data_IF_403241099838
#
_entry.id   IF_403241099838
#
_cell.length_a   1.000
_cell.length_b   1.000
_cell.length_c   1.000
_cell.angle_alpha   90.00
_cell.angle_beta   90.00
_cell.angle_gamma   90.00
#
_symmetry.space_group_name_H-M   'P 1'
#
loop_
_entity.id
_entity.type
_entity.pdbx_description
1 polymer ?
#
# COMPACT_ATOMS: atom_id res chain seq x y z
N UNK A 1 -13.43 17.06 18.85
CA UNK A 1 -11.85 16.03 19.01
C UNK A 1 -10.94 14.74 17.93
N UNK A 2 -10.15 15.71 17.29
CA UNK A 2 -9.42 15.01 16.40
C UNK A 2 -8.43 13.87 17.37
N UNK A 3 -8.99 12.52 17.56
CA UNK A 3 -8.30 11.65 17.72
C UNK A 3 -6.92 11.53 17.21
N UNK A 4 -5.68 11.50 18.18
CA UNK A 4 -4.57 10.88 17.42
C UNK A 4 -3.83 9.83 18.60
N UNK A 5 -2.68 9.96 18.40
CA UNK A 5 -2.30 8.56 19.03
C UNK A 5 -1.01 9.33 20.71
N UNK A 6 -1.66 10.44 20.38
CA UNK A 6 -1.02 10.85 21.81
C UNK A 6 -0.85 10.74 23.21
N UNK A 7 -2.35 9.47 23.30
CA UNK A 7 -2.35 8.92 24.50
C UNK A 7 -1.77 7.75 24.38
N UNK A 8 -1.50 6.99 23.09
CA UNK A 8 -1.11 5.48 22.99
C UNK A 8 0.26 5.37 23.56
N UNK A 9 0.14 5.51 24.63
CA UNK A 9 1.64 5.43 25.68
C UNK A 9 1.62 3.44 25.93
N UNK A 10 3.19 3.30 26.38
CA UNK A 10 3.18 2.07 26.54
C UNK A 10 2.14 0.95 27.38
N UNK A 11 1.60 1.82 28.32
CA UNK A 11 0.89 0.98 29.61
C UNK A 11 -0.54 0.84 28.91
N UNK A 12 -1.19 1.77 28.36
CA UNK A 12 -2.36 1.49 27.37
C UNK A 12 -1.98 0.21 26.22
N UNK A 13 -1.05 0.27 25.71
CA UNK A 13 -0.48 -0.65 25.11
C UNK A 13 -0.38 -1.80 25.28
N UNK A 14 -0.02 -2.06 26.58
CA UNK A 14 0.30 -3.61 27.14
C UNK A 14 -1.50 -3.95 28.22
N UNK A 15 -2.48 -2.97 28.00
CA UNK A 15 -3.31 -2.91 28.84
C UNK A 15 -4.41 -3.90 27.52
N UNK A 16 -4.22 -2.96 26.34
CA UNK A 16 -4.72 -3.38 25.15
C UNK A 16 -4.46 -4.87 24.60
N UNK A 17 -3.30 -5.44 24.75
CA UNK A 17 -2.83 -6.03 24.66
C UNK A 17 -3.52 -7.77 25.65
N UNK A 18 -3.65 -7.42 27.04
CA UNK A 18 -3.90 -8.18 27.82
C UNK A 18 -5.51 -8.58 27.60
N UNK A 19 -6.00 -7.50 26.81
CA UNK A 19 -7.42 -7.82 26.13
C UNK A 19 -7.96 -9.47 25.50
N UNK A 20 -6.63 -9.56 25.02
CA UNK A 20 -6.67 -11.11 23.56
C UNK A 20 -6.16 -12.03 24.47
N UNK A 21 -5.48 -11.75 26.04
CA UNK A 21 -5.47 -12.76 26.93
C UNK A 21 -3.73 -13.38 27.03
N UNK A 22 -2.94 -12.80 25.74
CA UNK A 22 -1.55 -12.89 25.23
C UNK A 22 -1.23 -12.25 26.85
N UNK A 23 -0.13 -12.79 27.58
CA UNK A 23 0.61 -11.88 28.51
C UNK A 23 2.19 -11.45 28.07
N UNK A 24 2.56 -10.42 27.85
CA UNK A 24 3.56 -10.08 27.43
C UNK A 24 4.94 -10.17 28.39
N UNK A 25 6.36 -11.18 27.96
CA UNK A 25 7.27 -10.98 28.78
C UNK A 25 8.27 -10.66 27.83
N UNK A 26 8.16 -9.20 27.56
CA UNK A 26 9.25 -8.36 27.02
C UNK A 26 8.73 -6.94 26.95
N UNK A 27 10.21 -6.18 26.30
CA UNK A 27 9.51 -4.48 26.31
C UNK A 27 8.88 -4.39 25.17
N UNK A 28 7.82 -4.09 24.22
CA UNK A 28 7.30 -3.68 23.33
C UNK A 28 8.44 -3.23 22.45
N UNK A 29 8.83 -3.21 20.78
CA UNK A 29 9.67 -2.70 19.99
C UNK A 29 8.83 -1.94 19.03
N UNK A 30 9.09 -0.56 18.72
CA UNK A 30 8.66 0.20 17.85
C UNK A 30 8.79 -0.49 16.33
N UNK A 31 7.79 -0.51 15.39
CA UNK A 31 8.54 -0.84 13.99
C UNK A 31 8.20 -0.03 13.19
N UNK A 32 9.12 0.77 12.17
CA UNK A 32 8.81 1.56 11.01
C UNK A 32 7.46 1.39 10.46
N UNK A 33 6.47 2.12 11.23
CA UNK A 33 5.29 2.52 10.18
C UNK A 33 4.57 3.88 10.71
N UNK A 34 4.34 5.01 9.75
CA UNK A 34 3.96 5.88 9.89
C UNK A 34 2.19 6.27 9.49
N UNK A 35 1.56 5.60 9.60
CA UNK A 35 0.33 5.35 9.39
C UNK A 35 -0.16 5.01 10.57
N UNK A 36 -0.09 3.87 10.64
CA UNK A 36 -0.45 3.11 12.39
C UNK A 36 0.63 3.07 13.24
N UNK A 37 0.26 2.36 14.23
CA UNK A 37 1.43 2.10 15.52
C UNK A 37 1.79 0.90 15.76
N UNK A 38 2.44 0.54 15.47
CA UNK A 38 3.48 -1.03 15.18
C UNK A 38 4.21 -1.38 16.14
N UNK A 39 3.72 -2.59 17.15
CA UNK A 39 4.87 -2.77 17.83
C UNK A 39 4.81 -4.38 18.15
N UNK A 40 6.45 -4.68 17.82
CA UNK A 40 6.41 -6.15 18.16
C UNK A 40 6.67 -6.74 19.92
N UNK A 41 6.50 -7.80 20.26
CA UNK A 41 6.34 -7.96 21.33
C UNK A 41 6.51 -9.69 21.64
N UNK A 42 7.18 -10.27 23.02
CA UNK A 42 7.18 -11.59 22.86
C UNK A 42 6.10 -11.98 24.46
N UNK A 43 5.65 -13.26 23.96
CA UNK A 43 4.78 -13.73 25.35
C UNK A 43 5.66 -14.32 26.00
N UNK A 44 4.89 -15.33 27.10
CA UNK A 44 5.48 -15.93 28.08
C UNK A 44 6.30 -16.96 27.76
N UNK A 45 5.87 -17.39 26.52
CA UNK A 45 6.14 -19.21 25.39
C UNK A 45 7.67 -18.52 24.66
N UNK A 46 8.04 -17.21 24.90
CA UNK A 46 8.99 -16.97 23.99
C UNK A 46 8.50 -16.94 22.16
N UNK A 47 6.58 -16.72 21.84
CA UNK A 47 6.46 -16.47 20.65
C UNK A 47 6.17 -15.09 20.64
N UNK A 48 6.67 -14.66 19.07
CA UNK A 48 6.69 -12.94 18.61
C UNK A 48 5.67 -12.34 18.30
N UNK A 49 4.82 -11.73 18.59
CA UNK A 49 4.22 -10.73 17.70
C UNK A 49 4.60 -9.61 17.10
N UNK A 50 3.49 -9.48 16.64
CA UNK A 50 3.12 -7.95 16.35
C UNK A 50 1.71 -7.14 16.44
N UNK A 51 1.59 -5.88 16.88
CA UNK A 51 -0.20 -5.29 17.34
C UNK A 51 -0.24 -4.43 16.35
N UNK A 52 -0.68 -4.08 15.55
CA UNK A 52 -0.91 -3.03 14.99
C UNK A 52 -2.34 -1.59 15.34
N UNK A 53 -2.04 -0.91 16.17
CA UNK A 53 -3.23 -0.08 16.36
C UNK A 53 -3.62 0.93 14.92
N UNK A 54 -4.88 0.79 14.70
CA UNK A 54 -5.39 1.39 13.57
C UNK A 54 -4.95 3.07 14.08
N UNK A 55 -4.93 3.62 12.49
CA UNK A 55 -5.07 5.07 12.74
C UNK A 55 -6.86 5.66 13.43
N UNK A 56 -6.93 6.38 13.98
CA UNK A 56 -8.73 6.33 14.10
C UNK A 56 -8.98 7.57 13.17
N UNK A 57 -10.41 7.20 12.67
CA UNK A 57 -10.55 7.68 11.54
C UNK A 57 -10.30 7.62 10.15
N UNK A 58 -8.85 6.90 10.24
CA UNK A 58 -9.02 6.19 8.21
C UNK A 58 -9.23 5.32 7.76
N UNK A 59 -10.10 3.82 8.61
CA UNK A 59 -10.82 2.83 8.31
C UNK A 59 -11.97 2.96 9.00
N UNK A 60 -12.96 2.52 8.73
CA UNK A 60 -13.83 2.30 9.43
C UNK A 60 -13.64 0.77 10.05
N UNK A 61 -14.38 0.21 11.12
CA UNK A 61 -14.60 -0.82 11.37
C UNK A 61 -14.67 -1.87 10.23
N UNK A 62 -15.84 -1.71 9.55
CA UNK A 62 -16.65 -2.56 8.52
C UNK A 62 -15.23 -2.53 7.46
N UNK A 63 -14.46 -1.29 7.09
CA UNK A 63 -13.51 -1.69 6.07
C UNK A 63 -12.60 -2.41 7.27
N UNK A 64 -11.92 -2.41 8.03
CA UNK A 64 -10.66 -3.01 8.44
C UNK A 64 -11.15 -4.48 8.57
N UNK A 65 -12.44 -4.93 8.99
CA UNK A 65 -12.83 -6.73 8.73
C UNK A 65 -12.83 -7.16 7.65
N UNK A 66 -13.33 -6.30 6.77
CA UNK A 66 -12.91 -6.70 5.35
C UNK A 66 -12.12 -6.92 4.75
N UNK A 67 -10.44 -6.19 5.31
CA UNK A 67 -9.14 -6.49 5.26
C UNK A 67 -8.89 -7.46 5.80
N UNK A 68 -9.66 -8.18 7.32
CA UNK A 68 -9.18 -9.22 7.72
C UNK A 68 -9.61 -10.57 6.92
N UNK A 69 -11.16 -10.22 6.48
CA UNK A 69 -12.04 -11.37 5.99
C UNK A 69 -11.23 -11.72 4.52
N UNK A 70 -10.37 -11.09 3.75
CA UNK A 70 -9.48 -11.14 2.88
C UNK A 70 -8.44 -11.51 2.91
N UNK A 71 -7.66 -11.34 3.79
CA UNK A 71 -6.30 -11.87 4.18
C UNK A 71 -7.28 -13.44 4.66
N UNK A 72 -7.96 -13.75 5.98
CA UNK A 72 -8.22 -14.95 6.21
C UNK A 72 -8.58 -16.03 5.15
N UNK A 73 -9.28 -15.68 3.80
CA UNK A 73 -9.82 -16.32 2.89
C UNK A 73 -8.75 -16.45 1.91
N UNK A 74 -7.05 -15.90 1.61
CA UNK A 74 -6.09 -16.08 1.15
C UNK A 74 -5.30 -17.06 2.21
N UNK A 75 -5.32 -17.01 2.86
CA UNK A 75 -4.62 -18.02 4.22
C UNK A 75 -5.43 -19.24 3.76
N UNK A 76 -6.49 -19.81 3.90
CA UNK A 76 -7.37 -20.55 3.30
C UNK A 76 -7.23 -21.42 1.86
N UNK A 77 -6.55 -20.51 0.94
CA UNK A 77 -6.05 -20.60 -0.21
C UNK A 77 -5.18 -21.01 -0.09
N UNK A 78 -4.51 -21.17 1.08
CA UNK A 78 -2.78 -21.64 0.95
C UNK A 78 -1.44 -21.37 0.66
N UNK A 79 -2.37 -18.78 0.19
CA UNK A 79 -1.85 -18.01 -0.11
C UNK A 79 -0.78 -17.47 1.07
N UNK A 80 0.59 -17.44 1.15
CA UNK A 80 1.30 -16.94 2.07
C UNK A 80 1.04 -15.97 2.57
N UNK A 81 -0.25 -15.10 3.23
CA UNK A 81 -0.44 -13.75 3.62
C UNK A 81 -0.03 -14.12 5.37
N UNK A 82 0.29 -12.52 5.23
CA UNK A 82 -0.18 -12.46 7.52
C UNK A 82 -1.47 -11.80 7.97
N UNK A 83 -1.99 -12.57 8.21
CA UNK A 83 -3.65 -12.53 8.86
C UNK A 83 -3.41 -12.62 9.96
N UNK A 84 -4.65 -11.69 10.84
CA UNK A 84 -4.49 -11.23 11.89
C UNK A 84 -5.48 -12.76 12.90
N UNK A 85 -4.34 -12.59 14.55
CA UNK A 85 -5.09 -13.28 14.99
C UNK A 85 -6.74 -13.42 15.23
N UNK A 86 -7.12 -14.64 15.63
CA UNK A 86 -8.55 -14.19 16.00
C UNK A 86 -8.59 -14.80 17.57
N UNK A 87 -9.54 -13.92 18.57
CA UNK A 87 -8.86 -14.03 20.19
C UNK A 87 -11.24 -14.07 20.28
N UNK A 88 -11.36 -15.12 20.77
CA UNK A 88 -12.91 -15.46 21.25
C UNK A 88 -13.05 -15.22 19.70
N UNK A 89 -12.75 -15.17 18.58
CA UNK A 89 -13.83 -15.29 17.50
C UNK A 89 -13.80 -13.50 16.99
N UNK A 90 -12.87 -13.02 17.67
CA UNK A 90 -12.71 -11.17 17.22
C UNK A 90 -11.32 -11.40 16.40
N UNK A 91 -10.96 -10.64 15.56
CA UNK A 91 -10.15 -10.55 14.99
C UNK A 91 -9.39 -9.35 14.87
N UNK A 92 -10.40 -7.91 15.07
CA UNK A 92 -10.14 -6.70 15.72
C UNK A 92 -10.96 -6.57 17.07
N UNK A 93 -9.66 -5.93 18.04
CA UNK A 93 -9.96 -5.32 19.04
C UNK A 93 -10.16 -4.08 19.45
N UNK A 94 -10.51 -3.45 20.53
CA UNK A 94 -10.56 -2.12 20.83
C UNK A 94 -10.59 -2.06 22.13
N UNK A 95 -9.37 -0.52 22.34
CA UNK A 95 -8.69 -0.48 23.70
C UNK A 95 -9.16 1.02 23.84
N UNK A 96 -10.27 1.61 24.75
CA UNK A 96 -10.25 3.22 25.32
C UNK A 96 -9.70 4.05 23.95
N UNK A 97 -11.19 3.62 22.60
CA UNK A 97 -11.31 4.24 21.60
C UNK A 97 -10.11 3.73 20.57
N UNK A 98 -8.97 2.79 20.53
CA UNK A 98 -8.26 2.43 19.64
C UNK A 98 -8.39 1.27 19.13
N UNK A 99 -8.98 0.86 17.55
CA UNK A 99 -9.39 -0.26 17.86
C UNK A 99 -7.12 -1.38 17.11
N UNK A 100 -7.50 -2.37 17.25
CA UNK A 100 -6.18 -3.00 17.12
C UNK A 100 -6.34 -4.80 16.72
N UNK A 101 -5.35 -4.80 16.25
CA UNK A 101 -5.40 -6.69 15.55
C UNK A 101 -3.89 -6.71 15.97
N UNK A 102 -3.92 -8.25 16.14
CA UNK A 102 -2.87 -8.56 16.52
C UNK A 102 -2.01 -9.93 15.68
N UNK A 103 -1.00 -10.08 15.02
CA UNK A 103 -0.61 -11.16 14.14
C UNK A 103 0.69 -12.13 14.98
N UNK A 104 0.91 -13.28 14.10
CA UNK A 104 1.77 -14.03 14.49
C UNK A 104 3.25 -12.79 14.15
N UNK A 105 4.52 -12.95 14.53
CA UNK A 105 5.84 -12.14 14.13
C UNK A 105 6.47 -13.33 12.73
N UNK A 106 6.58 -12.90 11.84
CA UNK A 106 6.87 -13.98 10.75
C UNK A 106 7.93 -12.99 10.56
N UNK A 107 9.15 -14.02 10.52
CA UNK A 107 10.39 -13.23 10.08
C UNK A 107 10.94 -13.93 8.68
N UNK A 108 11.81 -12.65 7.83
CA UNK A 108 12.20 -12.91 6.94
C UNK A 108 13.31 -12.12 6.25
N UNK A 109 13.85 -12.47 4.94
CA UNK A 109 15.04 -11.35 4.56
C UNK A 109 13.61 -10.31 3.67
N UNK A 110 13.91 -9.51 3.46
CA UNK A 110 13.56 -8.62 1.92
C UNK A 110 13.62 -9.44 0.44
N UNK A 111 12.84 -9.54 0.11
CA UNK A 111 12.25 -9.66 -1.06
C UNK A 111 13.07 -9.01 -2.31
N UNK A 112 14.06 -9.74 -2.90
CA UNK A 112 15.05 -8.91 -3.82
C UNK A 112 14.40 -8.81 -5.44
N UNK A 113 14.21 -7.53 -5.68
CA UNK A 113 13.13 -7.68 -7.43
C UNK A 113 13.41 -7.61 -8.32
N UNK A 114 15.54 -7.54 -8.57
CA UNK A 114 16.47 -7.95 -9.17
C UNK A 114 16.92 -9.63 -9.75
N UNK A 115 16.31 -10.20 -8.65
CA UNK A 115 16.19 -11.88 -8.70
C UNK A 115 15.20 -12.45 -9.16
N UNK A 116 15.43 -12.48 -10.44
CA UNK A 116 14.43 -13.21 -11.40
C UNK A 116 13.42 -14.39 -10.79
N UNK A 117 14.25 -15.41 -10.44
CA UNK A 117 13.49 -16.47 -9.95
C UNK A 117 12.39 -16.03 -8.55
N UNK A 118 13.21 -15.32 -7.88
CA UNK A 118 12.13 -14.10 -6.58
C UNK A 118 11.04 -13.73 -7.23
N UNK A 119 10.94 -13.14 -8.58
CA UNK A 119 9.93 -12.67 -8.92
C UNK A 119 9.15 -13.28 -9.89
N UNK A 120 9.53 -14.67 -10.35
CA UNK A 120 8.12 -15.43 -10.84
C UNK A 120 7.63 -16.07 -9.74
N UNK A 121 8.15 -15.87 -8.50
CA UNK A 121 7.77 -16.52 -7.69
C UNK A 121 6.27 -15.91 -6.59
N UNK A 122 6.91 -14.59 -6.51
CA UNK A 122 5.84 -13.37 -6.52
C UNK A 122 4.97 -13.51 -7.87
N UNK A 123 5.18 -13.38 -8.97
CA UNK A 123 4.24 -13.62 -10.25
C UNK A 123 3.02 -14.62 -9.91
N UNK A 124 3.52 -15.66 -9.53
CA UNK A 124 2.56 -16.73 -8.97
C UNK A 124 1.79 -16.39 -8.01
N UNK A 125 2.15 -16.26 -7.04
CA UNK A 125 1.28 -16.33 -5.91
C UNK A 125 0.41 -14.71 -6.27
N UNK A 126 1.02 -13.83 -6.97
CA UNK A 126 0.27 -12.72 -7.29
C UNK A 126 -1.13 -13.46 -8.13
N UNK A 127 -1.06 -14.16 -8.92
CA UNK A 127 -1.57 -14.48 -9.66
C UNK A 127 -2.89 -15.28 -8.69
N UNK A 128 -2.34 -16.20 -7.80
CA UNK A 128 -3.32 -16.65 -6.65
C UNK A 128 -4.37 -16.13 -6.18
N UNK A 129 -3.22 -14.86 -6.03
CA UNK A 129 -4.08 -13.48 -4.64
C UNK A 129 -5.42 -12.90 -5.47
N UNK A 130 -5.05 -12.62 -7.32
CA UNK A 130 -5.57 -11.96 -7.84
C UNK A 130 -7.48 -12.96 -8.51
N UNK A 131 -7.01 -14.51 -8.50
CA UNK A 131 -8.36 -15.25 -8.79
C UNK A 131 -8.71 -14.95 -7.64
N UNK A 132 -8.92 -15.51 -6.45
CA UNK A 132 -9.37 -15.25 -5.31
C UNK A 132 -9.85 -13.81 -5.40
N UNK A 133 -9.37 -12.67 -5.58
CA UNK A 133 -9.48 -11.47 -5.55
C UNK A 133 -10.87 -10.97 -6.79
N UNK A 134 -10.80 -11.85 -8.04
CA UNK A 134 -11.82 -11.67 -9.07
C UNK A 134 -13.07 -12.54 -8.45
N UNK A 135 -12.86 -13.66 -7.28
CA UNK A 135 -14.31 -14.10 -7.03
C UNK A 135 -15.15 -13.23 -6.02
N UNK A 136 -14.44 -12.38 -5.52
CA UNK A 136 -14.62 -11.62 -4.14
C UNK A 136 -14.58 -10.46 -4.32
N UNK A 137 -15.57 -9.72 -4.34
CA UNK A 137 -15.80 -8.13 -4.33
C UNK A 137 -15.87 -7.65 -2.94
N UNK A 138 -15.35 -6.39 -2.88
CA UNK A 138 -15.26 -5.79 -1.75
C UNK A 138 -16.61 -4.80 -1.55
N UNK A 139 -17.11 -5.33 -0.31
CA UNK A 139 -18.53 -3.96 -0.14
C UNK A 139 -17.90 -2.46 0.44
N UNK A 140 -16.87 -2.42 1.59
CA UNK A 140 -16.71 -1.60 2.33
C UNK A 140 -15.70 -0.66 1.81
N UNK A 141 -14.43 -1.73 1.18
CA UNK A 141 -12.93 -0.85 0.99
C UNK A 141 -12.98 -0.17 -0.47
N UNK A 142 -12.73 0.80 -0.44
CA UNK A 142 -12.37 1.59 -1.69
C UNK A 142 -12.04 1.37 -2.52
N UNK A 143 -12.28 1.73 -4.06
CA UNK A 143 -11.82 1.66 -5.06
C UNK A 143 -11.17 2.54 -5.20
N UNK A 144 -9.74 1.84 -6.58
CA UNK A 144 -8.90 2.88 -6.80
C UNK A 144 -9.51 3.80 -7.68
N UNK A 145 -9.48 5.16 -7.90
CA UNK A 145 -10.55 6.35 -8.69
C UNK A 145 -9.42 7.27 -8.63
N UNK A 146 -9.36 8.48 -9.66
CA UNK A 146 -9.13 9.31 -9.88
C UNK A 146 -9.54 10.74 -9.09
N UNK A 147 -10.77 10.48 -8.16
CA UNK A 147 -11.03 11.50 -7.44
C UNK A 147 -10.45 11.14 -6.09
N UNK A 148 -9.98 10.51 -5.01
CA UNK A 148 -9.70 9.91 -4.11
C UNK A 148 -8.12 9.98 -4.36
N UNK A 149 -7.72 9.78 -5.59
CA UNK A 149 -6.30 9.58 -5.72
C UNK A 149 -5.44 11.02 -6.45
N UNK A 150 -6.23 11.87 -7.38
CA UNK A 150 -6.02 12.84 -7.73
C UNK A 150 -6.55 14.25 -7.26
N UNK A 151 -8.04 14.31 -7.37
CA UNK A 151 -8.78 15.70 -7.44
C UNK A 151 -9.05 15.95 -5.71
N UNK A 152 -9.35 14.82 -5.16
CA UNK A 152 -9.03 15.80 -3.42
C UNK A 152 -7.94 16.18 -3.24
N UNK A 153 -6.31 15.37 -3.01
CA UNK A 153 -5.31 15.40 -3.20
C UNK A 153 -4.96 16.58 -4.00
N UNK A 154 -5.00 17.34 -4.98
CA UNK A 154 -4.77 18.79 -5.36
C UNK A 154 -5.57 19.37 -4.52
N UNK A 155 -6.88 18.90 -4.23
CA UNK A 155 -7.97 20.64 -3.91
C UNK A 155 -7.40 20.90 -1.81
N UNK A 156 -6.38 19.21 -1.46
CA UNK A 156 -6.20 19.54 -0.10
C UNK A 156 -4.58 20.16 -0.42
N UNK A 157 -4.12 20.58 -1.32
CA UNK A 157 -2.66 20.48 -1.42
C UNK A 157 -2.64 22.39 -1.87
N UNK A 158 -3.71 22.95 -2.37
CA UNK A 158 -4.21 23.56 -2.85
C UNK A 158 -4.98 24.75 -1.50
N UNK A 159 -5.22 24.38 -0.83
CA UNK A 159 -6.31 24.71 0.25
C UNK A 159 -5.33 25.30 1.39
N UNK A 160 -4.25 23.90 1.73
CA UNK A 160 -3.52 24.15 2.89
C UNK A 160 -2.52 25.10 2.53
N UNK A 161 -2.30 25.77 1.36
CA UNK A 161 -1.08 26.67 0.75
C UNK A 161 0.36 26.02 1.24
N UNK A 162 0.08 24.83 0.95
CA UNK A 162 1.56 24.13 1.12
C UNK A 162 2.69 24.06 0.06
N UNK A 163 2.17 24.89 -1.19
CA UNK A 163 2.98 24.97 -2.15
C UNK A 163 3.13 26.53 -1.81
N UNK A 164 4.97 26.75 -2.19
CA UNK A 164 5.46 28.04 -1.81
C UNK A 164 4.93 29.02 -3.22
N UNK A 165 3.91 30.31 -2.47
CA UNK A 165 3.37 31.15 -3.82
C UNK A 165 4.16 31.60 -5.04
N UNK A 166 5.43 31.50 -5.00
CA UNK A 166 6.82 31.92 -6.16
C UNK A 166 6.51 30.37 -7.33
N UNK A 167 5.84 29.02 -6.48
CA UNK A 167 6.18 28.18 -7.36
C UNK A 167 4.60 27.71 -7.86
N UNK A 168 3.75 28.09 -6.97
CA UNK A 168 2.09 27.58 -7.07
C UNK A 168 1.65 27.78 -8.26
N UNK A 169 2.15 28.52 -9.19
CA UNK A 169 1.24 28.53 -10.45
C UNK A 169 2.01 26.99 -11.46
N UNK A 170 3.53 26.97 -11.29
CA UNK A 170 4.24 26.29 -12.53
C UNK A 170 3.78 24.84 -11.65
N UNK A 171 3.56 24.76 -10.25
CA UNK A 171 3.48 23.46 -9.63
C UNK A 171 1.82 22.60 -10.24
N UNK A 172 1.00 23.80 -9.89
CA UNK A 172 -0.57 23.39 -10.49
C UNK A 172 -0.73 23.46 -11.61
N UNK A 173 -0.17 24.45 -12.44
CA UNK A 173 0.01 24.02 -13.92
C UNK A 173 0.05 22.48 -14.46
N UNK A 174 1.43 21.99 -14.23
CA UNK A 174 2.26 20.68 -14.51
C UNK A 174 1.24 19.66 -13.85
N UNK A 175 0.52 19.97 -12.96
CA UNK A 175 -0.30 18.71 -11.75
C UNK A 175 -1.76 19.12 -12.91
N UNK A 176 -1.89 20.09 -12.99
CA UNK A 176 -3.56 19.98 -13.86
C UNK A 176 -3.83 19.58 -14.89
N UNK A 177 -2.28 19.41 -15.57
CA UNK A 177 -1.77 18.92 -17.38
C UNK A 177 -2.07 17.42 -16.94
N UNK A 178 -1.09 16.82 -16.24
CA UNK A 178 -0.45 15.38 -15.44
C UNK A 178 -2.07 14.86 -15.03
N UNK A 179 -3.04 15.14 -14.48
CA UNK A 179 -4.82 15.09 -13.91
C UNK A 179 -5.45 15.01 -15.29
N UNK A 180 -5.45 15.32 -15.77
CA UNK A 180 -6.37 15.07 -17.18
C UNK A 180 -5.69 14.16 -17.75
N UNK A 181 -4.21 14.03 -18.05
CA UNK A 181 -3.73 12.46 -18.96
C UNK A 181 -3.94 11.29 -18.08
N UNK A 182 -4.02 11.45 -16.73
CA UNK A 182 -4.32 10.44 -16.16
C UNK A 182 -6.14 10.00 -16.40
N UNK A 183 -6.69 11.19 -16.45
CA UNK A 183 -8.30 10.79 -16.30
C UNK A 183 -8.70 10.19 -17.38
N UNK A 184 -8.04 10.62 -18.84
CA UNK A 184 -8.37 10.11 -20.45
C UNK A 184 -7.94 8.63 -19.80
N UNK A 185 -6.52 8.36 -19.89
CA UNK A 185 -6.08 7.01 -19.68
C UNK A 185 -6.89 6.01 -18.37
N UNK A 186 -7.64 6.68 -17.44
CA UNK A 186 -8.53 5.81 -16.55
C UNK A 186 -9.74 5.25 -17.31
N UNK A 187 -10.40 5.99 -18.37
CA UNK A 187 -11.37 5.32 -18.30
C UNK A 187 -11.43 4.18 -19.59
N UNK A 188 -10.37 3.82 -19.50
CA UNK A 188 -10.41 1.96 -20.55
C UNK A 188 -11.05 1.32 -19.32
N UNK A 189 -11.88 0.61 -20.30
CA UNK A 189 -12.60 -0.34 -19.73
C UNK A 189 -12.19 -2.26 -19.37
N UNK A 190 -11.56 -2.11 -18.07
CA UNK A 190 -10.84 -3.41 -17.77
C UNK A 190 -11.61 -3.65 -16.34
N UNK A 191 -11.12 -5.25 -16.09
CA UNK A 191 -11.61 -5.79 -15.11
C UNK A 191 -10.89 -4.83 -13.68
N UNK A 192 -11.92 -5.27 -12.60
CA UNK A 192 -11.50 -4.52 -11.12
C UNK A 192 -11.74 -5.67 -10.59
N UNK A 193 -10.86 -5.80 -9.75
CA UNK A 193 -10.96 -6.95 -9.10
C UNK A 193 -10.59 -6.60 -7.56
N UNK A 194 -10.76 -7.43 -6.54
CA UNK A 194 -10.10 -7.48 -4.68
C UNK A 194 -8.67 -7.23 -4.83
N UNK A 195 -7.60 -6.59 -4.14
CA UNK A 195 -6.05 -5.99 -4.84
C UNK A 195 -5.69 -6.10 -3.43
N UNK A 196 -4.56 -6.51 -3.10
CA UNK A 196 -3.35 -6.28 -2.04
C UNK A 196 -3.70 -4.31 -1.51
N UNK A 197 -3.45 -4.00 -3.02
CA UNK A 197 -3.14 -2.22 -3.23
C UNK A 197 -2.23 -1.51 -3.02
N UNK A 198 -1.35 -2.04 -2.11
CA UNK A 198 -0.40 -1.26 -2.20
C UNK A 198 1.11 -2.74 -2.30
N UNK A 199 0.73 -3.28 -3.39
CA UNK A 199 2.43 -4.34 -3.22
C UNK A 199 3.41 -4.18 -4.30
N UNK A 200 3.86 -3.11 -2.93
CA UNK A 200 5.87 -3.27 -3.53
C UNK A 200 6.43 -3.93 -2.51
N UNK A 201 8.12 -4.22 -3.26
CA UNK A 201 9.03 -4.82 -2.34
C UNK A 201 9.09 -5.02 -1.08
N UNK A 202 8.60 -3.84 -0.32
CA UNK A 202 8.65 -3.63 1.32
C UNK A 202 7.93 -4.14 1.94
N UNK A 203 6.34 -4.71 1.36
CA UNK A 203 5.78 -5.37 1.84
C UNK A 203 5.53 -6.99 1.34
N UNK A 204 6.99 -7.72 0.38
CA UNK A 204 6.88 -8.76 0.42
C UNK A 204 8.08 -9.32 1.58
N UNK A 205 8.10 -10.17 2.32
CA UNK A 205 8.93 -10.94 3.34
C UNK A 205 9.64 -12.37 1.97
N UNK A 206 10.77 -12.64 2.73
CA UNK A 206 11.24 -13.53 1.94
C UNK A 206 11.80 -14.77 2.74
N UNK A 207 11.34 -15.96 3.35
CA UNK A 207 11.32 -17.19 3.68
C UNK A 207 11.06 -18.01 3.21
N UNK A 208 11.83 -19.34 1.82
CA UNK A 208 11.85 -20.23 1.26
C UNK A 208 10.34 -20.10 0.47
N UNK A 209 10.12 -18.70 0.44
CA UNK A 209 8.92 -18.38 -0.76
C UNK A 209 8.58 -16.62 -0.49
N UNK A 210 7.50 -16.02 -1.14
CA UNK A 210 7.09 -14.76 -0.59
C UNK A 210 6.13 -14.95 0.12
N UNK A 211 6.32 -13.87 1.20
CA UNK A 211 4.75 -13.86 2.24
C UNK A 211 4.26 -12.18 2.30
N UNK A 212 3.19 -12.35 1.83
CA UNK A 212 2.61 -10.48 1.43
C UNK A 212 2.09 -10.15 2.98
N UNK A 213 2.52 -9.05 3.68
CA UNK A 213 2.36 -8.32 4.65
C UNK A 213 1.51 -6.82 4.25
N UNK A 214 0.44 -6.11 5.02
CA UNK A 214 -0.12 -5.33 5.36
C UNK A 214 -0.71 -4.61 4.03
N UNK A 215 -1.76 -5.78 4.32
CA UNK A 215 -3.34 -5.35 3.59
C UNK A 215 -3.58 -4.39 3.64
N UNK A 216 -3.09 -3.28 4.67
CA UNK A 216 -3.86 -2.31 5.41
C UNK A 216 -4.70 -1.57 4.12
N UNK A 217 -4.03 -1.65 2.70
CA UNK A 217 -4.80 -0.63 1.62
C UNK A 217 -5.14 -1.10 0.60
N UNK A 218 -5.28 -2.65 1.05
CA UNK A 218 -6.52 -3.47 0.07
C UNK A 218 -7.62 -2.77 -0.46
N UNK A 219 -8.25 -2.55 -1.73
CA UNK A 219 -9.11 -2.17 -2.49
C UNK A 219 -9.75 -2.71 -3.73
N UNK A 220 -10.54 -2.11 -4.54
CA UNK A 220 -11.06 -2.56 -5.61
C UNK A 220 -10.44 -1.89 -7.04
N UNK A 221 -9.21 -2.50 -7.97
CA UNK A 221 -8.78 -1.99 -9.20
C UNK A 221 -8.24 -3.08 -9.64
N UNK A 222 -7.57 -2.38 -10.62
CA UNK A 222 -7.01 -3.36 -12.02
C UNK A 222 -5.70 -3.67 -11.28
N UNK A 223 -5.76 -5.29 -12.16
CA UNK A 223 -4.76 -6.24 -12.17
C UNK A 223 -3.31 -5.26 -11.86
N UNK A 224 -3.40 -4.90 -12.45
CA UNK A 224 -1.85 -3.83 -12.85
C UNK A 224 -0.99 -3.59 -11.59
N UNK A 225 -2.02 -2.81 -10.86
CA UNK A 225 -1.96 -2.00 -9.40
C UNK A 225 -0.92 -2.52 -8.53
N UNK A 226 -1.01 -3.98 -8.42
CA UNK A 226 -0.25 -4.44 -7.80
C UNK A 226 1.12 -5.28 -8.58
N UNK A 227 1.13 -4.91 -9.35
CA UNK A 227 1.87 -6.13 -10.73
C UNK A 227 3.42 -4.39 -10.85
N UNK A 228 2.95 -3.16 -10.94
CA UNK A 228 3.81 -1.93 -11.45
C UNK A 228 4.63 -1.98 -10.47
N UNK A 229 4.90 -2.37 -9.44
CA UNK A 229 5.32 -1.57 -8.16
C UNK A 229 6.53 -2.33 -7.68
N UNK A 230 6.74 -3.77 -8.89
CA UNK A 230 7.60 -4.49 -8.63
C UNK A 230 8.62 -4.00 -9.74
N UNK A 231 8.17 -3.13 -10.67
CA UNK A 231 8.90 -2.57 -11.64
C UNK A 231 10.02 -1.52 -11.01
N UNK A 232 11.77 -1.87 -11.69
CA UNK A 232 12.44 -0.98 -11.45
C UNK A 232 13.23 -0.64 -12.80
N UNK A 233 14.59 0.42 -12.41
CA UNK A 233 15.18 0.18 -13.33
C UNK A 233 14.98 0.98 -15.05
N UNK A 234 15.49 0.53 -16.28
CA UNK A 234 15.57 1.15 -17.36
C UNK A 234 14.61 0.15 -17.88
N UNK A 235 13.82 0.98 -19.02
CA UNK A 235 12.75 0.22 -20.03
C UNK A 235 12.72 -0.78 -20.14
N UNK A 236 14.06 -1.44 -20.24
CA UNK A 236 14.09 -2.61 -20.84
C UNK A 236 14.56 -3.77 -19.75
N UNK A 237 14.84 -3.15 -18.39
CA UNK A 237 15.00 -4.48 -17.42
C UNK A 237 13.45 -4.34 -16.62
N UNK A 238 12.66 -3.10 -16.58
CA UNK A 238 11.19 -3.34 -16.73
C UNK A 238 10.52 -4.21 -17.70
N UNK A 239 11.00 -4.31 -18.62
CA UNK A 239 10.47 -5.35 -19.76
C UNK A 239 10.77 -6.85 -19.49
N UNK A 240 11.93 -6.97 -19.18
CA UNK A 240 12.05 -8.55 -18.61
C UNK A 240 11.53 -8.84 -17.03
N UNK A 241 11.66 -8.24 -15.96
CA UNK A 241 10.55 -7.97 -14.90
C UNK A 241 9.59 -8.10 -15.41
N UNK A 242 8.88 -7.92 -16.23
CA UNK A 242 7.20 -7.67 -16.43
C UNK A 242 6.84 -9.08 -16.68
N UNK A 243 7.59 -9.44 -18.07
CA UNK A 243 8.13 -10.86 -18.77
C UNK A 243 8.09 -11.80 -17.27
N UNK A 244 9.17 -11.70 -17.08
CA UNK A 244 9.18 -12.93 -15.56
C UNK A 244 8.15 -12.68 -14.53
N UNK A 245 7.55 -11.67 -14.28
CA UNK A 245 6.53 -11.82 -12.98
C UNK A 245 5.06 -12.30 -13.47
N UNK A 246 4.90 -11.97 -15.40
CA UNK A 246 3.55 -12.26 -15.78
C UNK A 246 4.11 -13.97 -15.82
N UNK A 247 4.77 -14.22 -15.98
CA UNK A 247 4.89 -15.69 -16.87
C UNK A 247 5.02 -17.01 -15.79
N UNK A 248 5.07 -16.37 -14.13
CA UNK A 248 4.38 -17.08 -13.15
C UNK A 248 2.91 -16.50 -12.92
N UNK A 249 2.23 -15.27 -12.97
CA UNK A 249 0.70 -15.07 -12.74
C UNK A 249 0.18 -15.24 -13.67
N UNK A 250 0.31 -15.70 -14.90
CA UNK A 250 -0.37 -16.92 -15.66
C UNK A 250 -0.69 -18.02 -15.84
N UNK A 251 -0.10 -18.17 -14.83
CA UNK A 251 -0.39 -20.32 -14.54
C UNK A 251 -1.20 -19.94 -13.64
N UNK A 252 -1.91 -19.19 -13.17
CA UNK A 252 -3.12 -18.92 -11.95
C UNK A 252 -4.24 -17.87 -12.62
N UNK A 253 -3.80 -16.97 -13.33
CA UNK A 253 -4.82 -16.26 -13.61
C UNK A 253 -4.29 -15.10 -15.13
N UNK A 254 -5.42 -15.36 -16.04
CA UNK A 254 -4.39 -14.98 -17.03
C UNK A 254 -4.53 -12.96 -17.10
N UNK A 255 -3.43 -13.19 -17.74
CA UNK A 255 -3.63 -11.11 -17.96
C UNK A 255 -3.92 -10.23 -18.61
N UNK A 256 -4.61 -9.11 -18.45
CA UNK A 256 -5.13 -8.34 -19.78
C UNK A 256 -4.53 -7.50 -19.85
N UNK A 257 -3.68 -7.41 -21.34
CA UNK A 257 -2.36 -6.65 -21.62
C UNK A 257 -2.82 -5.13 -21.81
N UNK A 258 -4.00 -4.92 -22.07
CA UNK A 258 -4.51 -3.33 -22.19
C UNK A 258 -4.40 -2.65 -20.79
N UNK A 259 -4.17 -3.64 -19.62
CA UNK A 259 -3.80 -2.95 -18.86
C UNK A 259 -2.78 -2.07 -18.56
N UNK A 260 -1.55 -2.21 -19.31
CA UNK A 260 -0.28 -1.84 -19.53
C UNK A 260 -0.10 -0.51 -19.87
N UNK A 261 -1.20 -0.09 -20.15
CA UNK A 261 -1.56 1.57 -20.45
C UNK A 261 -1.52 2.12 -18.72
N UNK A 262 -1.98 1.31 -18.21
CA UNK A 262 -2.13 2.23 -16.39
C UNK A 262 -0.89 2.12 -15.66
N UNK A 263 -0.14 1.27 -16.10
CA UNK A 263 1.13 1.68 -15.70
C UNK A 263 1.51 3.31 -14.98
N UNK A 264 1.88 3.83 -15.89
CA UNK A 264 2.16 5.19 -15.47
C UNK A 264 0.82 6.31 -15.63
N UNK A 265 -0.26 6.32 -15.59
CA UNK A 265 -1.13 6.41 -14.79
C UNK A 265 -1.24 5.99 -13.29
N UNK A 266 -1.15 5.00 -12.79
CA UNK A 266 -1.07 4.77 -11.56
C UNK A 266 -0.01 5.03 -11.08
N UNK A 267 1.03 4.83 -11.58
CA UNK A 267 2.24 5.81 -10.78
C UNK A 267 2.40 7.42 -10.39
N UNK A 268 1.28 7.89 -11.66
CA UNK A 268 1.22 9.13 -11.79
C UNK A 268 0.07 9.52 -9.88
N UNK A 269 -0.83 8.61 -10.08
CA UNK A 269 -1.56 8.89 -8.65
C UNK A 269 -1.07 8.67 -7.59
N UNK A 270 -0.33 7.57 -7.32
CA UNK A 270 0.72 6.82 -6.33
C UNK A 270 1.54 8.27 -5.94
N UNK A 271 1.97 8.85 -6.88
CA UNK A 271 3.06 10.24 -7.18
C UNK A 271 1.90 12.00 -6.19
N UNK A 272 0.87 11.55 -6.58
CA UNK A 272 -0.36 12.72 -6.22
C UNK A 272 -0.29 12.25 -4.79
N UNK A 273 -0.89 11.26 -4.54
CA UNK A 273 -1.62 11.17 -3.54
C UNK A 273 -0.72 10.96 -2.00
N UNK A 274 0.75 10.40 -2.63
CA UNK A 274 2.21 10.73 -1.40
C UNK A 274 2.11 12.06 -0.95
N UNK A 275 2.00 13.10 -2.29
CA UNK A 275 2.49 14.23 -1.36
C UNK A 275 1.23 15.11 -0.75
N UNK A 276 0.18 14.54 -0.83
CA UNK A 276 -1.48 14.56 0.34
C UNK A 276 -1.61 14.14 0.96
N UNK A 277 -0.87 13.05 1.19
CA UNK A 277 -0.60 12.09 2.41
C UNK A 277 -0.04 12.86 3.31
N UNK A 278 1.42 13.24 2.97
CA UNK A 278 2.47 13.73 3.59
C UNK A 278 1.64 15.44 4.69
N UNK A 279 1.07 15.88 3.73
CA UNK A 279 0.37 17.31 4.02
C UNK A 279 -0.87 17.12 5.49
N UNK A 280 -1.64 15.69 4.62
CA UNK A 280 -3.04 15.59 5.51
C UNK A 280 -2.64 15.19 6.88
N UNK A 281 -1.20 14.62 6.73
CA UNK A 281 -0.25 13.78 8.28
C UNK A 281 0.11 14.75 8.84
N UNK A 282 0.65 16.17 8.54
CA UNK A 282 1.36 16.82 9.09
C UNK A 282 1.28 17.43 10.64
N UNK A 283 0.04 17.24 10.87
CA UNK A 283 -0.11 18.10 12.39
C UNK A 283 0.48 16.98 13.31
N UNK A 284 0.36 15.81 13.06
CA UNK A 284 1.07 14.22 13.46
C UNK A 284 2.52 14.61 14.11
N UNK A 285 2.91 14.25 14.93
CA UNK A 285 4.49 14.74 15.37
C UNK A 285 5.65 13.83 14.91
N UNK A 286 5.29 12.70 14.55
CA UNK A 286 5.80 11.28 13.29
C UNK A 286 6.49 11.86 12.83
N UNK A 287 5.31 12.62 11.77
CA UNK A 287 6.03 13.36 10.52
C UNK A 287 6.86 14.35 9.96
N UNK A 288 6.73 15.51 11.08
CA UNK A 288 7.81 16.57 10.91
C UNK A 288 9.37 15.87 11.49
N UNK A 289 9.18 14.39 12.03
CA UNK A 289 10.35 14.18 12.30
C UNK A 289 10.91 12.89 11.46
N UNK A 290 10.31 12.61 10.76
CA UNK A 290 10.64 11.41 9.95
C UNK A 290 10.73 11.62 8.57
N UNK A 291 10.00 12.85 8.10
CA UNK A 291 10.00 13.06 6.71
C UNK A 291 10.43 15.01 6.75
N UNK A 292 11.77 15.70 7.48
CA UNK A 292 12.02 16.86 7.85
C UNK A 292 12.35 17.49 6.14
N UNK A 293 12.22 16.51 5.44
CA UNK A 293 12.50 17.37 4.14
C UNK A 293 11.29 18.04 3.27
N UNK A 294 9.86 17.50 3.96
CA UNK A 294 8.64 17.82 3.83
C UNK A 294 8.53 19.14 3.62
N UNK A 295 7.81 19.98 2.79
CA UNK A 295 7.12 21.24 2.60
C UNK A 295 8.86 22.31 3.00
N UNK A 296 9.46 21.69 2.37
CA UNK A 296 10.96 22.87 2.31
C UNK A 296 10.52 23.01 0.41
N UNK A 297 10.94 24.12 -0.11
CA UNK A 297 10.82 24.84 -1.40
C UNK A 297 12.03 24.00 -2.04
N UNK A 298 12.85 23.39 -1.37
CA UNK A 298 13.79 22.82 -2.58
C UNK A 298 12.48 21.15 -2.63
N UNK A 299 12.56 20.45 -1.78
CA UNK A 299 11.28 19.63 -2.02
C UNK A 299 10.05 20.12 -3.42
N UNK A 300 9.50 20.99 -3.05
CA UNK A 300 8.40 21.55 -3.77
C UNK A 300 9.31 21.54 -5.73
N UNK A 301 10.44 22.48 -5.53
CA UNK A 301 11.12 22.33 -6.96
C UNK A 301 11.34 20.77 -7.41
N UNK A 302 11.76 20.25 -6.32
CA UNK A 302 11.77 18.71 -6.79
C UNK A 302 10.09 18.05 -7.24
N UNK A 303 9.51 17.88 -6.63
CA UNK A 303 8.12 17.97 -7.19
C UNK A 303 7.71 18.16 -8.06
N UNK A 304 8.12 19.56 -8.90
CA UNK A 304 7.69 19.83 -9.92
C UNK A 304 8.61 19.74 -11.08
N UNK A 305 9.51 19.14 -11.31
CA UNK A 305 10.23 18.19 -11.91
C UNK A 305 9.74 16.75 -12.23
N UNK A 306 9.42 16.17 -11.58
CA UNK A 306 9.29 14.80 -11.26
C UNK A 306 7.59 14.71 -11.90
N UNK A 307 6.99 15.60 -11.56
CA UNK A 307 5.30 15.85 -12.34
C UNK A 307 5.86 16.44 -13.60
N UNK A 308 6.98 16.69 -14.35
CA UNK A 308 7.31 16.99 -15.61
C UNK A 308 7.84 15.56 -16.02
N UNK A 309 8.72 14.84 -15.39
CA UNK A 309 9.49 13.80 -16.00
C UNK A 309 7.84 12.57 -16.17
N UNK A 310 6.93 12.76 -15.10
CA UNK A 310 5.54 11.93 -14.90
C UNK A 310 5.27 12.24 -16.41
N UNK A 311 4.76 13.33 -16.61
CA UNK A 311 4.01 13.75 -17.75
C UNK A 311 5.09 13.45 -19.24
N UNK A 312 5.63 13.21 -18.96
CA UNK A 312 6.59 12.72 -20.36
C UNK A 312 6.25 11.07 -20.61
N UNK A 313 5.96 10.71 -18.88
CA UNK A 313 5.97 9.39 -18.96
C UNK A 313 4.79 8.70 -19.57
N UNK A 314 3.89 9.72 -19.34
CA UNK A 314 2.33 9.64 -19.95
C UNK A 314 2.16 9.61 -21.48
N UNK A 315 2.73 10.39 -21.89
CA UNK A 315 3.07 10.51 -23.16
C UNK A 315 3.62 9.49 -24.17
N UNK A 316 4.79 8.71 -23.58
CA UNK A 316 5.19 7.94 -23.98
C UNK A 316 4.55 6.81 -24.35
N UNK A 317 4.92 5.85 -25.21
CA UNK A 317 4.30 4.22 -25.73
C UNK A 317 4.16 3.64 -24.45
N UNK A 318 3.00 2.84 -24.14
CA UNK A 318 2.86 2.11 -22.71
C UNK A 318 4.05 1.04 -22.79
N UNK A 319 4.20 0.69 -21.70
CA UNK A 319 5.24 -0.93 -21.88
C UNK A 319 5.05 -1.89 -22.19
N UNK A 320 5.44 -2.41 -23.09
CA UNK A 320 5.02 -3.89 -23.89
C UNK A 320 5.71 -5.11 -23.32
N UNK A 321 5.33 -6.06 -23.66
CA UNK A 321 5.63 -7.27 -23.66
C UNK A 321 7.15 -7.55 -24.44
N UNK A 322 7.83 -8.65 -24.05
CA UNK A 322 9.18 -9.01 -25.15
C UNK A 322 8.07 -10.10 -26.08
N UNK A 323 8.92 -9.53 -27.18
CA UNK A 323 8.88 -11.00 -28.63
C UNK A 323 8.71 -11.97 -27.99
N UNK A 324 7.52 -12.67 -28.19
CA UNK A 324 7.73 -14.20 -27.76
C UNK A 324 8.25 -14.42 -29.46
N UNK A 325 9.39 -15.17 -29.44
CA UNK A 325 10.13 -16.00 -30.13
C UNK A 325 9.87 -17.64 -30.93
#
# INVERSE_FOLDING_TARGET
MRFNYSDLNPDLIMDAIDLSGLRIDSGLIELNSYENRVYQFQDEDRRRYVVKFYRPGRWSRAQILEEHAFAARLCETEIPVAAPIAFAGETLLEHQGYPFAIWQSVGGRQFEVDNLDQLEWVGRYLGRIHSVGASHSFHHRIQLDVESMLHEPRQLLAAGEWVPSGLAKSFFGVLDELIRHVCDAMTLDVARISLHGDCHPGNILWRDGPLFVDLDDCRTGPAIQDLWMMLNGERHEQQIQLDTLLAGYEEFMEFDPRELALIEPLRAMRIVHYMAWLARRWEDPAFPRHFSWFNTEHYWRQQIATLHDQLEALKAPPLSLMPQW
#
